data_IF_395369331128
#
_entry.id   IF_395369331128
#
_cell.length_a   1.000
_cell.length_b   1.000
_cell.length_c   1.000
_cell.angle_alpha   90.00
_cell.angle_beta   90.00
_cell.angle_gamma   90.00
#
_symmetry.space_group_name_H-M   'P 1'
#
loop_
_entity.id
_entity.type
_entity.pdbx_description
1 polymer ?
2 non-polymer ?
3 non-polymer ?
#
# COMPACT_ATOMS: atom_id res chain seq x y z
N UNK A 1 3.53 -12.51 -10.80
CA UNK A 1 5.00 -12.52 -10.92
C UNK A 1 5.57 -12.58 -9.51
N UNK A 2 6.30 -13.62 -9.17
CA UNK A 2 6.74 -13.76 -7.80
C UNK A 2 7.90 -12.84 -7.52
N UNK A 3 7.94 -12.28 -6.32
CA UNK A 3 9.14 -11.63 -5.84
C UNK A 3 10.25 -12.66 -5.65
N UNK A 4 11.45 -12.33 -6.10
CA UNK A 4 12.61 -13.14 -5.82
C UNK A 4 13.09 -12.73 -4.44
N UNK A 5 14.02 -13.51 -3.90
CA UNK A 5 14.53 -13.32 -2.55
C UNK A 5 14.99 -11.90 -2.29
N UNK A 6 15.75 -11.33 -3.23
CA UNK A 6 16.30 -9.97 -3.09
C UNK A 6 15.19 -8.88 -2.99
N UNK A 7 14.16 -9.04 -3.79
CA UNK A 7 13.03 -8.12 -3.74
C UNK A 7 12.13 -8.33 -2.54
N UNK A 8 12.02 -9.56 -2.02
CA UNK A 8 11.31 -9.77 -0.76
C UNK A 8 12.01 -8.93 0.31
N UNK A 9 13.34 -9.03 0.33
CA UNK A 9 14.20 -8.24 1.23
C UNK A 9 13.98 -6.73 1.09
N UNK A 10 13.80 -6.27 -0.16
CA UNK A 10 13.46 -4.88 -0.46
C UNK A 10 12.11 -4.46 0.14
N UNK A 11 11.07 -5.23 -0.18
CA UNK A 11 9.72 -4.89 0.32
C UNK A 11 9.71 -4.93 1.86
N UNK A 12 10.51 -5.82 2.47
CA UNK A 12 10.62 -5.85 3.96
C UNK A 12 11.24 -4.57 4.51
N UNK A 13 12.42 -4.22 3.96
CA UNK A 13 13.11 -2.96 4.20
C UNK A 13 12.23 -1.73 4.02
N UNK A 14 11.48 -1.60 2.92
CA UNK A 14 10.62 -0.41 2.76
C UNK A 14 9.45 -0.37 3.75
N UNK A 15 9.20 -1.46 4.47
CA UNK A 15 8.01 -1.52 5.33
C UNK A 15 6.71 -1.72 4.60
N UNK A 16 6.78 -2.24 3.38
CA UNK A 16 5.59 -2.48 2.58
C UNK A 16 5.10 -3.90 2.69
N UNK A 17 6.00 -4.78 3.06
CA UNK A 17 5.66 -6.10 3.52
C UNK A 17 6.21 -6.20 4.93
N UNK A 18 5.42 -6.76 5.84
CA UNK A 18 5.93 -6.98 7.17
C UNK A 18 5.86 -8.48 7.59
N UNK A 19 6.94 -8.98 8.20
CA UNK A 19 6.95 -10.32 8.77
C UNK A 19 7.59 -10.30 10.15
N UNK A 20 6.83 -10.59 11.22
CA UNK A 20 7.40 -10.59 12.59
C UNK A 20 7.40 -11.95 13.33
N UNK A 21 8.56 -12.39 13.81
CA UNK A 21 9.84 -11.69 13.66
C UNK A 21 10.40 -11.79 12.24
N UNK A 22 11.24 -10.84 11.89
CA UNK A 22 11.79 -10.79 10.55
C UNK A 22 12.78 -11.93 10.34
N UNK A 23 12.61 -12.70 9.29
CA UNK A 23 13.48 -13.85 9.09
C UNK A 23 14.77 -13.39 8.47
N UNK A 24 15.88 -13.96 8.89
CA UNK A 24 17.17 -13.55 8.39
C UNK A 24 17.39 -14.02 6.98
N UNK A 25 18.52 -13.62 6.40
CA UNK A 25 18.90 -14.04 5.05
C UNK A 25 18.79 -15.56 4.84
N UNK A 26 19.19 -16.35 5.84
CA UNK A 26 19.15 -17.84 5.77
C UNK A 26 17.78 -18.36 5.36
N UNK A 27 16.73 -17.64 5.74
CA UNK A 27 15.37 -18.12 5.50
C UNK A 27 14.63 -17.36 4.41
N UNK A 28 15.37 -16.64 3.56
CA UNK A 28 14.81 -15.96 2.39
C UNK A 28 15.60 -16.39 1.15
N UNK A 29 15.04 -17.26 0.32
CA UNK A 29 15.77 -17.88 -0.79
C UNK A 29 14.90 -18.10 -2.02
N UNK A 30 15.50 -17.93 -3.21
CA UNK A 30 14.80 -18.08 -4.46
C UNK A 30 13.62 -17.13 -4.58
N UNK A 31 12.43 -17.64 -4.24
CA UNK A 31 11.18 -16.91 -4.30
C UNK A 31 10.29 -17.13 -3.06
N UNK A 32 10.92 -17.52 -1.95
CA UNK A 32 10.19 -17.86 -0.76
C UNK A 32 10.88 -17.38 0.47
N UNK A 33 10.09 -17.20 1.52
CA UNK A 33 10.54 -16.99 2.88
C UNK A 33 10.09 -18.21 3.64
N UNK A 34 11.01 -18.93 4.26
CA UNK A 34 10.64 -20.03 5.18
C UNK A 34 9.84 -19.50 6.37
N UNK A 35 8.80 -20.24 6.76
CA UNK A 35 8.05 -19.90 7.97
C UNK A 35 8.11 -21.05 8.94
N UNK A 36 7.83 -20.73 10.20
CA UNK A 36 8.05 -21.68 11.27
C UNK A 36 6.77 -22.08 12.00
N UNK A 37 6.88 -23.19 12.72
CA UNK A 37 5.75 -23.65 13.50
C UNK A 37 5.62 -22.90 14.83
N UNK A 38 4.43 -22.39 15.06
CA UNK A 38 4.10 -21.74 16.31
C UNK A 38 3.80 -22.76 17.39
N UNK A 39 3.03 -22.35 18.37
CA UNK A 39 2.89 -23.12 19.58
C UNK A 39 1.45 -23.25 20.07
N UNK A 40 0.48 -23.03 19.18
CA UNK A 40 -0.92 -23.14 19.52
C UNK A 40 -1.51 -24.23 18.63
N UNK A 41 -1.97 -25.32 19.24
CA UNK A 41 -2.55 -26.48 18.49
C UNK A 41 -4.00 -26.74 18.86
N UNK A 42 -4.73 -27.35 17.94
CA UNK A 42 -6.08 -27.80 18.19
C UNK A 42 -6.39 -29.09 17.47
N UNK A 43 -7.17 -29.93 18.14
CA UNK A 43 -7.58 -31.21 17.57
C UNK A 43 -9.08 -31.32 17.63
N UNK A 44 -9.60 -32.32 16.94
CA UNK A 44 -11.02 -32.62 16.94
C UNK A 44 -11.40 -33.41 18.18
N UNK A 45 -12.59 -33.13 18.71
CA UNK A 45 -13.31 -34.01 19.66
C UNK A 45 -14.77 -34.09 19.17
N UNK A 46 -15.06 -34.98 18.24
CA UNK A 46 -16.38 -34.95 17.56
C UNK A 46 -17.63 -35.47 18.31
N UNK A 47 -17.43 -36.08 19.48
CA UNK A 47 -18.50 -36.87 20.13
C UNK A 47 -19.70 -36.06 20.60
N UNK A 48 -19.48 -34.74 20.82
CA UNK A 48 -20.55 -33.80 21.21
C UNK A 48 -21.48 -33.45 20.04
N UNK A 49 -21.02 -33.63 18.79
CA UNK A 49 -21.77 -33.20 17.60
C UNK A 49 -21.90 -34.32 16.55
N UNK A 50 -23.04 -34.33 15.85
CA UNK A 50 -23.33 -35.32 14.83
C UNK A 50 -22.70 -34.99 13.47
N UNK A 51 -22.68 -33.70 13.17
CA UNK A 51 -22.08 -33.21 11.94
C UNK A 51 -21.76 -31.73 12.10
N UNK A 52 -21.18 -31.17 11.06
CA UNK A 52 -20.93 -29.75 11.01
C UNK A 52 -21.60 -29.24 9.76
N UNK A 53 -22.39 -28.17 9.90
CA UNK A 53 -23.04 -27.56 8.75
C UNK A 53 -22.11 -26.50 8.24
N UNK A 54 -21.59 -26.68 7.03
CA UNK A 54 -20.63 -25.74 6.47
C UNK A 54 -21.26 -24.54 5.73
N UNK A 55 -22.53 -24.63 5.35
CA UNK A 55 -23.24 -23.45 4.84
C UNK A 55 -23.63 -22.60 6.04
N UNK A 56 -23.99 -21.34 5.82
CA UNK A 56 -24.31 -20.44 6.93
C UNK A 56 -23.10 -19.60 7.33
N UNK A 57 -23.36 -18.36 7.80
CA UNK A 57 -22.31 -17.34 8.01
C UNK A 57 -21.06 -17.77 8.81
N UNK A 58 -20.03 -16.92 8.75
CA UNK A 58 -18.78 -17.13 9.48
C UNK A 58 -19.02 -17.48 10.93
N UNK A 59 -19.93 -16.74 11.56
CA UNK A 59 -20.20 -16.93 12.99
C UNK A 59 -20.66 -18.36 13.29
N UNK A 60 -21.50 -18.94 12.41
CA UNK A 60 -21.97 -20.35 12.56
C UNK A 60 -20.79 -21.31 12.37
N UNK A 61 -20.09 -21.14 11.24
CA UNK A 61 -18.87 -21.92 10.90
C UNK A 61 -17.75 -21.76 11.96
N UNK A 62 -17.72 -20.63 12.65
CA UNK A 62 -16.74 -20.38 13.72
C UNK A 62 -17.24 -20.92 15.08
N UNK A 63 -18.53 -20.78 15.33
CA UNK A 63 -19.19 -21.40 16.49
C UNK A 63 -18.99 -22.91 16.45
N UNK A 64 -19.20 -23.48 15.28
CA UNK A 64 -19.00 -24.91 15.04
C UNK A 64 -17.54 -25.30 15.31
N UNK A 65 -16.62 -24.52 14.75
CA UNK A 65 -15.18 -24.74 14.89
C UNK A 65 -14.79 -24.92 16.38
N UNK A 66 -15.51 -24.26 17.28
CA UNK A 66 -15.17 -24.31 18.70
C UNK A 66 -15.99 -25.33 19.47
N UNK A 67 -17.20 -25.60 19.01
CA UNK A 67 -17.97 -26.65 19.65
C UNK A 67 -17.32 -28.06 19.49
N UNK A 68 -16.61 -28.28 18.37
CA UNK A 68 -16.01 -29.58 18.06
C UNK A 68 -14.49 -29.65 18.14
N UNK A 69 -13.80 -28.51 18.13
CA UNK A 69 -12.34 -28.52 18.32
C UNK A 69 -12.01 -28.36 19.79
N UNK A 70 -10.93 -29.03 20.20
CA UNK A 70 -10.39 -28.97 21.56
C UNK A 70 -10.01 -27.57 21.99
N UNK A 71 -9.64 -27.49 23.26
CA UNK A 71 -9.04 -26.28 23.82
C UNK A 71 -7.70 -26.08 23.19
N UNK A 72 -7.24 -24.85 23.20
CA UNK A 72 -5.90 -24.53 22.76
C UNK A 72 -4.91 -25.41 23.51
N UNK A 73 -3.93 -25.95 22.78
CA UNK A 73 -2.87 -26.80 23.32
C UNK A 73 -1.53 -26.11 23.11
N UNK A 74 -0.92 -25.66 24.20
CA UNK A 74 0.37 -24.98 24.15
C UNK A 74 1.48 -25.90 24.66
N UNK A 75 2.50 -26.16 23.84
CA UNK A 75 3.54 -27.13 24.17
C UNK A 75 4.72 -26.45 24.81
N UNK A 76 5.24 -27.06 25.89
CA UNK A 76 6.40 -26.54 26.62
C UNK A 76 7.65 -26.57 25.74
N UNK A 77 8.76 -26.06 26.26
CA UNK A 77 10.07 -26.37 25.70
C UNK A 77 10.22 -27.89 25.69
N UNK A 78 11.00 -28.40 24.73
CA UNK A 78 11.10 -29.83 24.39
C UNK A 78 9.93 -30.30 23.53
N UNK A 79 8.78 -30.41 24.19
CA UNK A 79 7.57 -31.08 23.70
C UNK A 79 7.30 -31.05 22.16
N UNK A 80 6.78 -32.19 21.70
CA UNK A 80 6.32 -32.41 20.34
C UNK A 80 4.82 -32.61 20.36
N UNK A 81 4.15 -32.18 19.29
CA UNK A 81 2.76 -32.53 19.06
C UNK A 81 2.80 -33.68 18.08
N UNK A 82 2.13 -34.78 18.40
CA UNK A 82 2.10 -35.96 17.51
C UNK A 82 0.82 -35.97 16.72
N UNK A 83 0.94 -35.87 15.41
CA UNK A 83 -0.21 -35.85 14.56
C UNK A 83 -0.32 -37.26 14.00
N UNK A 84 -1.40 -37.94 14.34
CA UNK A 84 -1.52 -39.36 14.06
C UNK A 84 -2.17 -39.57 12.69
N UNK A 85 -1.89 -40.72 12.07
CA UNK A 85 -2.41 -40.98 10.73
C UNK A 85 -3.92 -40.70 10.63
N UNK A 86 -4.34 -40.01 9.59
CA UNK A 86 -5.74 -39.74 9.37
C UNK A 86 -6.25 -38.62 10.24
N UNK A 87 -5.41 -37.99 11.05
CA UNK A 87 -5.86 -36.86 11.87
C UNK A 87 -5.66 -35.53 11.19
N UNK A 88 -6.63 -34.65 11.43
CA UNK A 88 -6.62 -33.25 11.01
C UNK A 88 -6.38 -32.45 12.25
N UNK A 89 -5.33 -31.63 12.25
CA UNK A 89 -5.03 -30.76 13.40
C UNK A 89 -4.88 -29.32 12.94
N UNK A 90 -5.06 -28.39 13.87
CA UNK A 90 -4.95 -26.97 13.55
C UNK A 90 -3.76 -26.40 14.27
N UNK A 91 -3.04 -25.50 13.62
CA UNK A 91 -1.88 -24.91 14.23
C UNK A 91 -1.74 -23.50 13.73
N UNK A 92 -0.56 -22.93 13.89
CA UNK A 92 -0.38 -21.52 13.59
C UNK A 92 1.09 -21.29 13.25
N UNK A 93 1.39 -20.30 12.41
CA UNK A 93 2.81 -19.98 12.17
C UNK A 93 3.35 -19.24 13.36
N UNK A 94 4.66 -19.36 13.56
CA UNK A 94 5.38 -18.54 14.53
C UNK A 94 5.33 -17.09 14.06
N UNK A 95 5.60 -16.87 12.78
CA UNK A 95 5.66 -15.50 12.25
C UNK A 95 4.31 -14.90 12.03
N UNK A 96 4.16 -13.63 12.41
CA UNK A 96 3.04 -12.81 11.97
C UNK A 96 3.40 -12.21 10.65
N UNK A 97 2.40 -12.01 9.80
CA UNK A 97 2.63 -11.51 8.44
C UNK A 97 1.63 -10.42 8.12
N UNK A 98 2.11 -9.31 7.59
CA UNK A 98 1.20 -8.28 7.12
C UNK A 98 1.49 -7.94 5.68
N UNK A 99 0.46 -8.04 4.84
CA UNK A 99 0.59 -7.72 3.41
C UNK A 99 -0.14 -6.43 3.14
N UNK A 100 0.38 -5.69 2.17
CA UNK A 100 -0.25 -4.48 1.72
C UNK A 100 -1.35 -4.84 0.74
N UNK A 101 -2.06 -3.82 0.27
CA UNK A 101 -3.21 -4.02 -0.59
C UNK A 101 -2.86 -4.48 -2.00
N UNK A 102 -1.59 -4.47 -2.36
CA UNK A 102 -1.13 -4.79 -3.73
C UNK A 102 -0.19 -6.00 -3.79
N UNK A 103 -0.19 -6.80 -2.73
CA UNK A 103 0.54 -8.06 -2.74
C UNK A 103 -0.40 -9.18 -2.32
N UNK A 104 -0.20 -10.36 -2.89
CA UNK A 104 -0.93 -11.56 -2.44
C UNK A 104 0.10 -12.62 -2.06
N UNK A 105 -0.13 -13.27 -0.93
CA UNK A 105 0.77 -14.33 -0.46
C UNK A 105 0.30 -15.73 -0.85
N UNK A 106 1.25 -16.65 -0.99
CA UNK A 106 0.93 -18.07 -1.14
C UNK A 106 1.77 -18.84 -0.17
N UNK A 107 1.13 -19.68 0.65
CA UNK A 107 1.85 -20.58 1.56
C UNK A 107 2.00 -21.97 0.93
N UNK A 108 3.22 -22.44 0.80
CA UNK A 108 3.45 -23.82 0.46
C UNK A 108 3.85 -24.57 1.72
N UNK A 109 3.46 -25.82 1.82
CA UNK A 109 4.10 -26.67 2.83
C UNK A 109 5.43 -27.08 2.25
N UNK A 110 6.25 -27.74 3.07
CA UNK A 110 7.52 -28.25 2.62
C UNK A 110 7.37 -29.62 1.96
N UNK A 111 8.03 -29.80 0.83
CA UNK A 111 7.92 -31.03 0.05
C UNK A 111 8.52 -32.21 0.79
N UNK A 112 9.65 -32.02 1.47
CA UNK A 112 10.28 -33.13 2.21
C UNK A 112 9.38 -33.68 3.36
N UNK A 113 8.58 -32.82 3.95
CA UNK A 113 7.58 -33.23 4.92
C UNK A 113 6.32 -33.88 4.29
N UNK A 114 5.88 -33.35 3.16
CA UNK A 114 4.76 -33.92 2.45
C UNK A 114 5.03 -35.39 2.07
N UNK A 115 6.28 -35.68 1.74
CA UNK A 115 6.71 -37.02 1.35
C UNK A 115 6.54 -38.04 2.44
N UNK A 116 6.64 -37.58 3.69
CA UNK A 116 6.34 -38.39 4.85
C UNK A 116 4.88 -38.28 5.34
N UNK A 117 4.01 -37.62 4.57
CA UNK A 117 2.59 -37.59 4.87
C UNK A 117 2.01 -36.29 5.38
N UNK A 118 2.86 -35.31 5.68
CA UNK A 118 2.40 -34.01 6.20
C UNK A 118 1.74 -33.16 5.12
N UNK A 119 0.42 -33.03 5.19
CA UNK A 119 -0.33 -32.21 4.27
C UNK A 119 -0.68 -30.87 4.92
N UNK A 120 -0.23 -29.77 4.32
CA UNK A 120 -0.55 -28.42 4.78
C UNK A 120 -1.19 -27.63 3.64
N UNK A 121 -2.19 -26.82 4.00
CA UNK A 121 -3.02 -26.06 3.05
C UNK A 121 -2.38 -25.95 1.68
N UNK A 122 -2.57 -26.82 0.68
CA UNK A 122 -3.56 -27.89 0.47
C UNK A 122 -4.81 -27.42 -0.27
N UNK A 123 -5.64 -26.64 0.40
CA UNK A 123 -6.96 -26.24 -0.14
C UNK A 123 -7.05 -24.71 -0.30
N UNK A 124 -6.60 -24.00 0.74
CA UNK A 124 -6.49 -22.56 0.73
C UNK A 124 -5.07 -22.20 1.16
N UNK A 125 -4.19 -21.98 0.18
CA UNK A 125 -2.82 -21.46 0.47
C UNK A 125 -2.66 -19.95 0.28
N UNK A 126 -3.76 -19.23 0.11
CA UNK A 126 -3.72 -17.84 -0.27
C UNK A 126 -3.71 -16.92 0.94
N UNK A 127 -2.73 -16.03 1.02
CA UNK A 127 -2.72 -14.96 2.04
C UNK A 127 -3.13 -13.67 1.34
N UNK A 128 -4.17 -13.01 1.82
CA UNK A 128 -4.75 -11.92 1.04
C UNK A 128 -4.05 -10.59 1.20
N UNK A 129 -4.15 -9.76 0.16
CA UNK A 129 -3.81 -8.35 0.33
C UNK A 129 -4.54 -7.81 1.58
N UNK A 130 -3.79 -7.22 2.50
CA UNK A 130 -4.39 -6.67 3.70
C UNK A 130 -4.41 -7.63 4.86
N UNK A 131 -4.05 -8.89 4.63
CA UNK A 131 -3.96 -9.84 5.73
C UNK A 131 -2.93 -9.32 6.66
N UNK A 132 -3.24 -9.36 7.95
CA UNK A 132 -2.28 -9.07 9.03
C UNK A 132 -2.50 -10.06 10.18
N UNK A 133 -1.53 -10.91 10.44
CA UNK A 133 -1.64 -11.83 11.57
C UNK A 133 -0.84 -13.09 11.34
N UNK A 134 -0.89 -13.98 12.31
CA UNK A 134 -0.42 -15.34 12.12
C UNK A 134 -1.22 -16.02 11.06
N UNK A 135 -0.62 -17.04 10.49
CA UNK A 135 -1.32 -17.86 9.55
C UNK A 135 -1.74 -19.14 10.27
N UNK A 136 -3.05 -19.36 10.31
CA UNK A 136 -3.65 -20.61 10.80
C UNK A 136 -3.32 -21.72 9.81
N UNK A 137 -2.84 -22.84 10.36
CA UNK A 137 -2.49 -24.01 9.56
C UNK A 137 -3.40 -25.20 9.85
N UNK A 138 -3.78 -25.96 8.81
CA UNK A 138 -4.45 -27.24 9.02
C UNK A 138 -3.46 -28.25 8.59
N UNK A 139 -3.13 -29.20 9.45
CA UNK A 139 -2.35 -30.35 9.03
C UNK A 139 -3.22 -31.58 8.85
N UNK A 140 -2.84 -32.43 7.89
CA UNK A 140 -3.44 -33.73 7.74
C UNK A 140 -2.38 -34.78 7.58
N UNK A 141 -2.45 -35.83 8.38
CA UNK A 141 -1.45 -36.89 8.25
C UNK A 141 -1.93 -37.95 7.27
N UNK A 142 -1.47 -37.83 6.02
CA UNK A 142 -1.84 -38.74 4.97
C UNK A 142 -0.92 -39.97 4.99
N UNK A 143 -0.01 -40.04 5.93
CA UNK A 143 0.94 -41.14 5.92
C UNK A 143 0.55 -42.27 6.87
N UNK A 144 1.47 -43.22 6.99
CA UNK A 144 1.23 -44.46 7.71
C UNK A 144 1.63 -44.33 9.19
N UNK A 145 2.65 -43.54 9.48
CA UNK A 145 3.12 -43.32 10.86
C UNK A 145 2.70 -41.97 11.44
N UNK A 146 2.72 -41.85 12.76
CA UNK A 146 2.57 -40.56 13.38
C UNK A 146 3.75 -39.64 13.04
N UNK A 147 3.45 -38.35 12.98
CA UNK A 147 4.44 -37.34 12.65
C UNK A 147 4.61 -36.42 13.81
N UNK A 148 5.83 -36.29 14.31
CA UNK A 148 6.11 -35.37 15.42
C UNK A 148 6.51 -33.98 14.91
N UNK A 149 5.75 -32.99 15.36
CA UNK A 149 5.98 -31.59 15.03
C UNK A 149 6.43 -30.84 16.31
N UNK A 150 7.49 -30.05 16.23
CA UNK A 150 7.93 -29.22 17.37
C UNK A 150 7.87 -27.73 17.04
N UNK A 151 7.34 -26.91 17.95
CA UNK A 151 7.40 -25.45 17.75
C UNK A 151 8.79 -24.98 17.28
N UNK A 152 8.83 -24.09 16.30
CA UNK A 152 10.09 -23.56 15.79
C UNK A 152 10.62 -24.22 14.54
N UNK A 153 10.10 -25.39 14.19
CA UNK A 153 10.56 -26.05 12.99
C UNK A 153 10.06 -25.25 11.79
N UNK A 154 10.80 -25.34 10.69
CA UNK A 154 10.35 -24.89 9.39
C UNK A 154 9.10 -25.72 9.05
N UNK A 155 8.03 -25.05 8.68
CA UNK A 155 6.76 -25.70 8.41
C UNK A 155 6.20 -25.35 7.02
N UNK A 156 6.72 -24.31 6.39
CA UNK A 156 6.20 -23.87 5.10
C UNK A 156 7.02 -22.76 4.46
N UNK A 157 6.53 -22.25 3.33
CA UNK A 157 7.29 -21.29 2.57
C UNK A 157 6.30 -20.29 1.98
N UNK A 158 6.55 -19.01 2.24
CA UNK A 158 5.70 -17.95 1.71
C UNK A 158 6.34 -17.44 0.43
N UNK A 159 5.54 -17.25 -0.59
CA UNK A 159 5.96 -16.52 -1.75
C UNK A 159 4.96 -15.39 -1.96
N UNK A 160 5.40 -14.33 -2.66
CA UNK A 160 4.64 -13.09 -2.77
C UNK A 160 4.52 -12.60 -4.18
N UNK A 161 3.32 -12.23 -4.53
CA UNK A 161 3.01 -11.88 -5.89
C UNK A 161 2.34 -10.52 -5.89
N UNK A 162 2.95 -9.52 -6.53
CA UNK A 162 2.28 -8.26 -6.78
C UNK A 162 1.00 -8.41 -7.60
N UNK A 163 -0.01 -7.65 -7.20
CA UNK A 163 -1.25 -7.55 -7.92
C UNK A 163 -1.10 -6.58 -9.09
N UNK A 164 -2.13 -6.54 -9.92
CA UNK A 164 -2.15 -5.70 -11.09
C UNK A 164 -2.37 -4.26 -10.69
N UNK A 165 -2.73 -4.04 -9.43
CA UNK A 165 -2.92 -2.72 -8.88
C UNK A 165 -3.30 -2.91 -7.45
N UNK A 166 -3.29 -1.85 -6.65
CA UNK A 166 -3.68 -1.98 -5.22
C UNK A 166 -5.17 -2.27 -5.11
N UNK A 167 -5.52 -3.26 -4.29
CA UNK A 167 -6.89 -3.73 -4.16
C UNK A 167 -7.77 -2.71 -3.45
N UNK A 168 -8.95 -2.49 -4.00
CA UNK A 168 -9.95 -1.56 -3.46
C UNK A 168 -10.54 -2.07 -2.14
N UNK A 169 -10.80 -3.37 -2.03
CA UNK A 169 -11.30 -3.96 -0.77
C UNK A 169 -10.37 -5.04 -0.25
N UNK A 170 -9.21 -4.66 0.29
CA UNK A 170 -8.30 -5.65 0.83
C UNK A 170 -8.89 -6.23 2.11
N UNK A 171 -8.18 -7.16 2.72
CA UNK A 171 -8.73 -7.92 3.83
C UNK A 171 -9.05 -7.01 5.00
N UNK A 172 -8.08 -6.18 5.36
CA UNK A 172 -8.24 -5.27 6.50
C UNK A 172 -9.43 -4.30 6.37
N UNK A 173 -9.77 -3.85 5.16
CA UNK A 173 -10.93 -2.95 4.95
C UNK A 173 -12.14 -3.66 4.38
N UNK A 174 -13.05 -4.10 5.26
CA UNK A 174 -14.29 -4.73 4.81
C UNK A 174 -15.40 -4.62 5.85
N UNK B 1 -12.41 13.40 6.66
CA UNK B 1 -11.54 13.19 7.84
C UNK B 1 -10.11 13.08 7.33
N UNK B 2 -9.21 13.93 7.76
CA UNK B 2 -7.87 13.90 7.15
C UNK B 2 -7.06 12.82 7.78
N UNK B 3 -6.26 12.15 6.95
CA UNK B 3 -5.24 11.26 7.46
C UNK B 3 -4.21 12.08 8.25
N UNK B 4 -3.82 11.56 9.42
CA UNK B 4 -2.70 12.12 10.14
C UNK B 4 -1.43 11.57 9.53
N UNK B 5 -0.30 12.16 9.92
CA UNK B 5 1.00 11.77 9.38
C UNK B 5 1.29 10.28 9.44
N UNK B 6 1.05 9.67 10.59
CA UNK B 6 1.23 8.20 10.77
C UNK B 6 0.42 7.39 9.73
N UNK B 7 -0.85 7.76 9.56
CA UNK B 7 -1.73 7.03 8.64
C UNK B 7 -1.38 7.31 7.17
N UNK B 8 -0.87 8.49 6.87
CA UNK B 8 -0.38 8.74 5.51
C UNK B 8 0.68 7.71 5.19
N UNK B 9 1.60 7.49 6.13
CA UNK B 9 2.64 6.47 5.98
C UNK B 9 2.07 5.08 5.84
N UNK B 10 1.05 4.77 6.63
CA UNK B 10 0.36 3.49 6.52
C UNK B 10 -0.20 3.25 5.13
N UNK B 11 -0.94 4.21 4.60
CA UNK B 11 -1.44 4.13 3.22
C UNK B 11 -0.32 4.06 2.17
N UNK B 12 0.81 4.73 2.40
CA UNK B 12 1.96 4.61 1.52
C UNK B 12 2.53 3.21 1.55
N UNK B 13 2.78 2.71 2.76
CA UNK B 13 3.23 1.33 3.01
C UNK B 13 2.25 0.30 2.41
N UNK B 14 0.96 0.62 2.52
CA UNK B 14 -0.11 -0.24 2.05
C UNK B 14 -0.24 -0.26 0.52
N UNK B 15 0.51 0.60 -0.18
CA UNK B 15 0.47 0.71 -1.66
C UNK B 15 -0.80 1.27 -2.20
N UNK B 16 -1.61 1.78 -1.31
CA UNK B 16 -2.93 2.25 -1.69
C UNK B 16 -2.86 3.70 -2.13
N UNK B 17 -1.94 4.43 -1.50
CA UNK B 17 -1.58 5.75 -1.90
C UNK B 17 -0.19 5.59 -2.42
N UNK B 18 0.11 6.22 -3.55
CA UNK B 18 1.50 6.27 -3.99
C UNK B 18 2.01 7.68 -4.21
N UNK B 19 3.24 7.95 -3.77
CA UNK B 19 3.94 9.23 -4.05
C UNK B 19 5.37 8.97 -4.54
N UNK B 20 5.67 9.37 -5.76
CA UNK B 20 6.99 9.11 -6.38
C UNK B 20 7.81 10.40 -6.66
N UNK B 21 9.02 10.58 -6.11
CA UNK B 21 9.63 9.71 -5.09
C UNK B 21 8.94 9.83 -3.73
N UNK B 22 9.11 8.83 -2.89
CA UNK B 22 8.45 8.77 -1.60
C UNK B 22 9.14 9.71 -0.63
N UNK B 23 8.39 10.60 -0.01
CA UNK B 23 9.01 11.60 0.84
C UNK B 23 9.32 10.97 2.16
N UNK B 24 10.46 11.28 2.74
CA UNK B 24 10.85 10.71 3.99
C UNK B 24 10.04 11.24 5.15
N UNK B 25 10.28 10.72 6.34
CA UNK B 25 9.59 11.15 7.55
C UNK B 25 9.61 12.69 7.71
N UNK B 26 10.75 13.32 7.39
CA UNK B 26 10.91 14.77 7.53
C UNK B 26 9.80 15.53 6.83
N UNK B 27 9.27 14.98 5.74
CA UNK B 27 8.30 15.69 4.93
C UNK B 27 6.89 15.15 5.04
N UNK B 28 6.63 14.40 6.12
CA UNK B 28 5.29 13.94 6.46
C UNK B 28 5.00 14.34 7.92
N UNK B 29 4.12 15.33 8.12
CA UNK B 29 3.87 15.91 9.46
C UNK B 29 2.46 16.40 9.64
N UNK B 30 1.93 16.22 10.85
CA UNK B 30 0.56 16.58 11.18
C UNK B 30 -0.45 15.86 10.33
N UNK B 31 -0.90 16.53 9.28
CA UNK B 31 -1.87 16.04 8.34
C UNK B 31 -1.46 16.31 6.89
N UNK B 32 -0.17 16.49 6.66
CA UNK B 32 0.30 16.86 5.33
C UNK B 32 1.57 16.15 4.96
N UNK B 33 1.79 16.08 3.64
CA UNK B 33 3.05 15.68 3.03
C UNK B 33 3.55 16.88 2.25
N UNK B 34 4.72 17.38 2.61
CA UNK B 34 5.34 18.47 1.82
C UNK B 34 5.65 18.03 0.39
N UNK B 35 5.33 18.87 -0.58
CA UNK B 35 5.69 18.58 -1.98
C UNK B 35 6.70 19.61 -2.46
N UNK B 36 7.53 19.20 -3.43
CA UNK B 36 8.60 20.04 -3.94
C UNK B 36 8.25 20.59 -5.33
N UNK B 37 8.97 21.63 -5.73
CA UNK B 37 8.82 22.21 -7.05
C UNK B 37 9.58 21.39 -8.06
N UNK B 38 8.91 21.07 -9.15
CA UNK B 38 9.53 20.41 -10.28
C UNK B 38 10.28 21.38 -11.15
N UNK B 39 10.43 21.01 -12.40
CA UNK B 39 11.39 21.71 -13.26
C UNK B 39 10.91 22.20 -14.61
N UNK B 40 9.64 22.00 -14.94
CA UNK B 40 9.07 22.53 -16.14
C UNK B 40 8.24 23.74 -15.76
N UNK B 41 8.38 24.81 -16.52
CA UNK B 41 7.62 26.05 -16.32
C UNK B 41 7.04 26.54 -17.63
N UNK B 42 6.00 27.34 -17.52
CA UNK B 42 5.37 28.00 -18.66
C UNK B 42 4.86 29.36 -18.30
N UNK B 43 4.96 30.29 -19.23
CA UNK B 43 4.48 31.66 -19.02
C UNK B 43 3.58 32.01 -20.16
N UNK B 44 2.88 33.12 -20.01
CA UNK B 44 2.02 33.63 -21.05
C UNK B 44 2.81 34.34 -22.13
N UNK B 45 2.36 34.23 -23.38
CA UNK B 45 2.76 35.14 -24.45
C UNK B 45 1.47 35.51 -25.20
N UNK B 46 0.74 36.49 -24.72
CA UNK B 46 -0.60 36.74 -25.26
C UNK B 46 -0.79 37.37 -26.65
N UNK B 47 0.28 37.85 -27.26
CA UNK B 47 0.20 38.76 -28.44
C UNK B 47 -0.36 38.11 -29.71
N UNK B 48 -0.28 36.79 -29.76
CA UNK B 48 -0.86 36.01 -30.86
C UNK B 48 -2.37 35.90 -30.81
N UNK B 49 -2.96 36.11 -29.62
CA UNK B 49 -4.40 35.92 -29.41
C UNK B 49 -5.10 37.12 -28.73
N UNK B 50 -6.33 37.37 -29.12
CA UNK B 50 -7.10 38.48 -28.56
C UNK B 50 -7.70 38.11 -27.19
N UNK B 51 -8.15 36.89 -27.06
CA UNK B 51 -8.77 36.39 -25.85
C UNK B 51 -8.72 34.88 -25.85
N UNK B 52 -9.22 34.30 -24.77
CA UNK B 52 -9.32 32.86 -24.65
C UNK B 52 -10.74 32.54 -24.36
N UNK B 53 -11.33 31.65 -25.14
CA UNK B 53 -12.71 31.24 -24.90
C UNK B 53 -12.66 30.08 -23.92
N UNK B 54 -13.21 30.26 -22.73
CA UNK B 54 -13.14 29.20 -21.71
C UNK B 54 -14.29 28.19 -21.75
N UNK B 55 -15.39 28.52 -22.44
CA UNK B 55 -16.44 27.53 -22.70
C UNK B 55 -15.98 26.68 -23.86
N UNK B 56 -16.56 25.50 -24.00
CA UNK B 56 -16.17 24.59 -25.07
C UNK B 56 -15.31 23.48 -24.49
N UNK B 57 -15.21 22.36 -25.19
CA UNK B 57 -14.52 21.16 -24.66
C UNK B 57 -13.06 21.32 -24.23
N UNK B 58 -12.58 20.33 -23.48
CA UNK B 58 -11.19 20.26 -23.02
C UNK B 58 -10.21 20.51 -24.15
N UNK B 59 -10.45 19.89 -25.30
CA UNK B 59 -9.54 20.02 -26.44
C UNK B 59 -9.39 21.49 -26.88
N UNK B 60 -10.48 22.28 -26.84
CA UNK B 60 -10.41 23.72 -27.16
C UNK B 60 -9.60 24.46 -26.09
N UNK B 61 -10.02 24.27 -24.84
CA UNK B 61 -9.37 24.86 -23.66
C UNK B 61 -7.89 24.45 -23.53
N UNK B 62 -7.54 23.29 -24.08
CA UNK B 62 -6.17 22.81 -24.08
C UNK B 62 -5.39 23.31 -25.32
N UNK B 63 -6.05 23.36 -26.47
CA UNK B 63 -5.51 24.01 -27.67
C UNK B 63 -5.16 25.46 -27.37
N UNK B 64 -6.08 26.14 -26.68
CA UNK B 64 -5.88 27.53 -26.26
C UNK B 64 -4.64 27.69 -25.36
N UNK B 65 -4.54 26.88 -24.31
CA UNK B 65 -3.38 26.89 -23.44
C UNK B 65 -2.07 26.75 -24.22
N UNK B 66 -2.02 25.88 -25.22
CA UNK B 66 -0.81 25.77 -26.05
C UNK B 66 -0.59 26.94 -27.02
N UNK B 67 -1.65 27.57 -27.55
CA UNK B 67 -1.47 28.71 -28.47
C UNK B 67 -0.97 29.99 -27.77
N UNK B 68 -1.28 30.16 -26.48
CA UNK B 68 -0.93 31.38 -25.73
C UNK B 68 0.14 31.19 -24.67
N UNK B 69 0.39 29.95 -24.25
CA UNK B 69 1.49 29.71 -23.29
C UNK B 69 2.80 29.41 -24.04
N UNK B 70 3.89 29.88 -23.46
CA UNK B 70 5.23 29.63 -23.97
C UNK B 70 5.56 28.14 -24.13
N UNK B 71 6.74 27.91 -24.66
CA UNK B 71 7.34 26.60 -24.68
C UNK B 71 7.73 26.24 -23.27
N UNK B 72 7.84 24.94 -23.03
CA UNK B 72 8.32 24.43 -21.77
C UNK B 72 9.67 25.02 -21.44
N UNK B 73 9.84 25.47 -20.20
CA UNK B 73 11.07 26.07 -19.74
C UNK B 73 11.66 25.18 -18.65
N UNK B 74 12.79 24.55 -18.94
CA UNK B 74 13.47 23.65 -18.02
C UNK B 74 14.73 24.30 -17.48
N UNK B 75 14.82 24.47 -16.16
CA UNK B 75 15.91 25.23 -15.54
C UNK B 75 17.06 24.35 -15.12
N UNK B 76 18.29 24.81 -15.40
CA UNK B 76 19.53 24.05 -15.08
C UNK B 76 19.87 23.92 -13.58
N UNK B 77 21.05 23.36 -13.31
CA UNK B 77 21.75 23.45 -11.99
C UNK B 77 21.86 24.93 -11.54
N UNK B 78 21.50 25.22 -10.28
CA UNK B 78 21.46 26.62 -9.80
C UNK B 78 20.11 27.28 -10.10
N UNK B 79 19.88 27.54 -11.41
CA UNK B 79 18.85 28.47 -11.94
C UNK B 79 17.54 28.60 -11.14
N UNK B 80 17.05 29.85 -11.12
CA UNK B 80 15.79 30.22 -10.52
C UNK B 80 14.85 30.69 -11.62
N UNK B 81 13.55 30.44 -11.43
CA UNK B 81 12.51 31.06 -12.25
C UNK B 81 12.05 32.27 -11.47
N UNK B 82 12.00 33.42 -12.11
CA UNK B 82 11.52 34.62 -11.46
C UNK B 82 10.11 34.88 -11.93
N UNK B 83 9.18 34.87 -10.98
CA UNK B 83 7.80 35.15 -11.25
C UNK B 83 7.57 36.62 -10.85
N UNK B 84 7.25 37.44 -11.84
CA UNK B 84 7.16 38.88 -11.63
C UNK B 84 5.76 39.31 -11.16
N UNK B 85 5.65 40.40 -10.45
CA UNK B 85 4.37 40.85 -9.94
C UNK B 85 3.27 40.84 -10.99
N UNK B 86 2.11 40.31 -10.64
CA UNK B 86 1.00 40.28 -11.58
C UNK B 86 1.09 39.17 -12.62
N UNK B 87 2.16 38.41 -12.62
CA UNK B 87 2.29 37.29 -13.55
C UNK B 87 1.67 36.02 -13.01
N UNK B 88 1.11 35.27 -13.94
CA UNK B 88 0.57 33.93 -13.77
C UNK B 88 1.56 33.01 -14.45
N UNK B 89 2.13 32.06 -13.73
CA UNK B 89 2.97 31.05 -14.36
C UNK B 89 2.45 29.62 -14.09
N UNK B 90 2.93 28.66 -14.87
CA UNK B 90 2.52 27.28 -14.73
C UNK B 90 3.73 26.47 -14.41
N UNK B 91 3.59 25.51 -13.51
CA UNK B 91 4.69 24.69 -13.12
C UNK B 91 4.16 23.33 -12.73
N UNK B 92 4.94 22.57 -12.00
CA UNK B 92 4.62 21.20 -11.78
C UNK B 92 5.28 20.77 -10.48
N UNK B 93 4.70 19.81 -9.78
CA UNK B 93 5.38 19.23 -8.60
C UNK B 93 6.46 18.28 -9.06
N UNK B 94 7.49 18.18 -8.25
CA UNK B 94 8.54 17.20 -8.44
C UNK B 94 7.94 15.79 -8.28
N UNK B 95 7.10 15.63 -7.26
CA UNK B 95 6.52 14.32 -6.96
C UNK B 95 5.37 13.97 -7.87
N UNK B 96 5.35 12.72 -8.33
CA UNK B 96 4.16 12.14 -8.90
C UNK B 96 3.30 11.60 -7.76
N UNK B 97 2.00 11.59 -7.96
CA UNK B 97 1.08 11.18 -6.93
C UNK B 97 0.00 10.31 -7.55
N UNK B 98 -0.29 9.20 -6.90
CA UNK B 98 -1.40 8.35 -7.34
C UNK B 98 -2.35 8.08 -6.21
N UNK B 99 -3.62 8.39 -6.42
CA UNK B 99 -4.63 8.18 -5.40
C UNK B 99 -5.53 7.06 -5.84
N UNK B 100 -5.99 6.27 -4.87
CA UNK B 100 -6.95 5.21 -5.15
C UNK B 100 -8.35 5.82 -5.26
N UNK B 101 -9.34 4.98 -5.55
CA UNK B 101 -10.69 5.46 -5.77
C UNK B 101 -11.43 5.92 -4.53
N UNK B 102 -10.87 5.72 -3.35
CA UNK B 102 -11.55 6.12 -2.10
C UNK B 102 -10.78 7.17 -1.28
N UNK B 103 -9.85 7.87 -1.93
CA UNK B 103 -9.15 8.98 -1.30
C UNK B 103 -9.28 10.21 -2.18
N UNK B 104 -9.39 11.38 -1.56
CA UNK B 104 -9.31 12.64 -2.30
C UNK B 104 -8.19 13.46 -1.69
N UNK B 105 -7.37 14.07 -2.55
CA UNK B 105 -6.26 14.94 -2.15
C UNK B 105 -6.59 16.44 -2.17
N UNK B 106 -5.92 17.18 -1.30
CA UNK B 106 -6.03 18.64 -1.27
C UNK B 106 -4.64 19.24 -1.18
N UNK B 107 -4.29 20.07 -2.17
CA UNK B 107 -3.01 20.77 -2.19
C UNK B 107 -3.15 22.15 -1.57
N UNK B 108 -2.38 22.41 -0.53
CA UNK B 108 -2.24 23.76 -0.04
C UNK B 108 -0.92 24.32 -0.54
N UNK B 109 -0.88 25.62 -0.78
CA UNK B 109 0.40 26.28 -0.92
C UNK B 109 0.90 26.54 0.49
N UNK B 110 2.18 26.90 0.59
CA UNK B 110 2.77 27.27 1.86
C UNK B 110 2.42 28.71 2.31
N UNK B 111 2.00 28.85 3.55
CA UNK B 111 1.56 30.11 4.10
C UNK B 111 2.70 31.13 4.14
N UNK B 112 3.89 30.72 4.56
CA UNK B 112 5.02 31.63 4.60
C UNK B 112 5.35 32.24 3.21
N UNK B 113 5.18 31.47 2.14
CA UNK B 113 5.35 31.99 0.79
C UNK B 113 4.15 32.85 0.34
N UNK B 114 2.94 32.51 0.76
CA UNK B 114 1.76 33.29 0.42
C UNK B 114 1.89 34.71 1.00
N UNK B 115 2.51 34.81 2.17
CA UNK B 115 2.70 36.09 2.83
C UNK B 115 3.52 37.07 2.03
N UNK B 116 4.47 36.55 1.26
CA UNK B 116 5.29 37.32 0.33
C UNK B 116 4.65 37.44 -1.05
N UNK B 117 3.43 36.93 -1.24
CA UNK B 117 2.70 37.09 -2.49
C UNK B 117 2.50 35.88 -3.38
N UNK B 118 3.12 34.73 -3.03
CA UNK B 118 3.00 33.50 -3.84
C UNK B 118 1.63 32.90 -3.68
N UNK B 119 0.81 32.97 -4.71
CA UNK B 119 -0.51 32.35 -4.70
C UNK B 119 -0.47 31.05 -5.48
N UNK B 120 -0.80 29.93 -4.85
CA UNK B 120 -0.89 28.63 -5.54
C UNK B 120 -2.26 28.03 -5.30
N UNK B 121 -2.79 27.39 -6.33
CA UNK B 121 -4.17 26.85 -6.38
C UNK B 121 -4.83 26.74 -5.03
N UNK B 122 -5.54 27.71 -4.45
CA UNK B 122 -6.12 28.95 -4.94
C UNK B 122 -7.56 28.77 -5.42
N UNK B 123 -7.75 28.05 -6.52
CA UNK B 123 -9.09 27.90 -7.14
C UNK B 123 -9.49 26.42 -7.17
N UNK B 124 -8.56 25.57 -7.60
CA UNK B 124 -8.73 24.14 -7.64
C UNK B 124 -7.52 23.51 -6.95
N UNK B 125 -7.69 23.24 -5.66
CA UNK B 125 -6.68 22.53 -4.88
C UNK B 125 -6.96 21.01 -4.74
N UNK B 126 -7.91 20.48 -5.51
CA UNK B 126 -8.42 19.10 -5.34
C UNK B 126 -7.70 18.12 -6.25
N UNK B 127 -7.18 17.05 -5.65
CA UNK B 127 -6.59 15.93 -6.41
C UNK B 127 -7.55 14.77 -6.31
N UNK B 128 -7.99 14.27 -7.44
CA UNK B 128 -9.12 13.36 -7.42
C UNK B 128 -8.75 11.90 -7.10
N UNK B 129 -9.74 11.16 -6.59
CA UNK B 129 -9.65 9.73 -6.53
C UNK B 129 -9.33 9.25 -7.94
N UNK B 130 -8.30 8.41 -8.07
CA UNK B 130 -7.88 7.94 -9.36
C UNK B 130 -6.83 8.78 -10.03
N UNK B 131 -6.59 10.02 -9.56
CA UNK B 131 -5.54 10.84 -10.15
C UNK B 131 -4.24 10.04 -10.10
N UNK B 132 -3.49 10.09 -11.18
CA UNK B 132 -2.11 9.58 -11.19
C UNK B 132 -1.24 10.50 -12.05
N UNK B 133 -0.26 11.16 -11.44
CA UNK B 133 0.66 11.98 -12.19
C UNK B 133 1.20 13.10 -11.34
N UNK B 134 2.05 13.92 -11.96
CA UNK B 134 2.43 15.21 -11.39
C UNK B 134 1.21 16.10 -11.27
N UNK B 135 1.29 17.00 -10.30
CA UNK B 135 0.30 18.02 -10.13
C UNK B 135 0.81 19.28 -10.81
N UNK B 136 0.02 19.75 -11.77
CA UNK B 136 0.25 21.02 -12.44
C UNK B 136 -0.07 22.15 -11.45
N UNK B 137 0.81 23.13 -11.35
CA UNK B 137 0.62 24.26 -10.46
C UNK B 137 0.45 25.52 -11.27
N UNK B 138 -0.41 26.42 -10.83
CA UNK B 138 -0.47 27.80 -11.35
C UNK B 138 0.02 28.67 -10.22
N UNK B 139 1.03 29.49 -10.48
CA UNK B 139 1.41 30.53 -9.54
C UNK B 139 0.90 31.90 -9.98
N UNK B 140 0.56 32.72 -9.00
CA UNK B 140 0.27 34.11 -9.27
C UNK B 140 1.03 34.97 -8.28
N UNK B 141 1.77 35.96 -8.76
CA UNK B 141 2.48 36.84 -7.85
C UNK B 141 1.58 38.04 -7.50
N UNK B 142 0.96 37.96 -6.33
CA UNK B 142 0.10 39.01 -5.82
C UNK B 142 0.90 40.04 -5.03
N UNK B 143 2.22 39.89 -4.97
CA UNK B 143 3.02 40.81 -4.19
C UNK B 143 3.62 41.94 -5.02
N UNK B 144 4.46 42.73 -4.36
CA UNK B 144 5.07 43.90 -4.93
C UNK B 144 6.40 43.61 -5.66
N UNK B 145 7.18 42.66 -5.13
CA UNK B 145 8.47 42.26 -5.71
C UNK B 145 8.37 40.95 -6.49
N UNK B 146 9.35 40.71 -7.36
CA UNK B 146 9.51 39.41 -7.97
C UNK B 146 9.85 38.33 -6.93
N UNK B 147 9.42 37.11 -7.21
CA UNK B 147 9.66 35.98 -6.35
C UNK B 147 10.46 34.95 -7.13
N UNK B 148 11.62 34.59 -6.59
CA UNK B 148 12.48 33.57 -7.20
C UNK B 148 12.13 32.19 -6.64
N UNK B 149 11.80 31.29 -7.55
CA UNK B 149 11.50 29.92 -7.26
C UNK B 149 12.62 29.07 -7.86
N UNK B 150 13.11 28.07 -7.11
CA UNK B 150 14.11 27.09 -7.61
C UNK B 150 13.59 25.66 -7.56
N UNK B 151 13.77 24.85 -8.62
CA UNK B 151 13.39 23.42 -8.56
C UNK B 151 13.90 22.76 -7.30
N UNK B 152 13.04 21.98 -6.64
CA UNK B 152 13.41 21.27 -5.41
C UNK B 152 12.95 21.93 -4.15
N UNK B 153 12.51 23.18 -4.19
CA UNK B 153 12.02 23.84 -2.98
C UNK B 153 10.67 23.25 -2.57
N UNK B 154 10.36 23.31 -1.28
CA UNK B 154 9.02 23.03 -0.80
C UNK B 154 8.10 24.07 -1.42
N UNK B 155 7.02 23.59 -2.04
CA UNK B 155 6.06 24.45 -2.75
C UNK B 155 4.61 24.33 -2.29
N UNK B 156 4.30 23.24 -1.61
CA UNK B 156 2.94 22.99 -1.16
C UNK B 156 2.88 21.82 -0.19
N UNK B 157 1.65 21.46 0.18
CA UNK B 157 1.43 20.43 1.19
C UNK B 157 0.17 19.69 0.80
N UNK B 158 0.28 18.36 0.69
CA UNK B 158 -0.85 17.51 0.32
C UNK B 158 -1.46 16.97 1.58
N UNK B 159 -2.77 17.03 1.68
CA UNK B 159 -3.47 16.32 2.71
C UNK B 159 -4.49 15.39 2.03
N UNK B 160 -4.92 14.37 2.75
CA UNK B 160 -5.67 13.28 2.16
C UNK B 160 -6.87 12.93 2.99
N UNK B 161 -7.98 12.77 2.30
CA UNK B 161 -9.25 12.55 2.93
C UNK B 161 -9.92 11.32 2.33
N UNK B 162 -10.15 10.28 3.15
CA UNK B 162 -10.95 9.14 2.72
C UNK B 162 -12.37 9.53 2.33
N UNK B 163 -12.86 8.93 1.26
CA UNK B 163 -14.21 9.13 0.82
C UNK B 163 -15.15 8.24 1.67
N UNK B 164 -16.45 8.44 1.50
CA UNK B 164 -17.46 7.68 2.19
C UNK B 164 -17.48 6.26 1.65
N UNK B 165 -16.80 6.05 0.53
CA UNK B 165 -16.75 4.76 -0.12
C UNK B 165 -15.90 4.89 -1.37
N UNK B 166 -15.53 3.79 -2.00
CA UNK B 166 -14.72 3.88 -3.23
C UNK B 166 -15.53 4.44 -4.36
N UNK B 167 -14.98 5.39 -5.10
CA UNK B 167 -15.74 6.09 -6.13
C UNK B 167 -15.98 5.19 -7.34
N UNK B 168 -17.21 5.22 -7.86
CA UNK B 168 -17.61 4.43 -9.04
C UNK B 168 -16.94 4.92 -10.33
N UNK B 169 -16.82 6.24 -10.50
CA UNK B 169 -16.10 6.81 -11.64
C UNK B 169 -14.91 7.67 -11.19
N UNK B 170 -13.82 7.05 -10.74
CA UNK B 170 -12.65 7.82 -10.37
C UNK B 170 -12.00 8.39 -11.62
N UNK B 171 -10.93 9.15 -11.45
CA UNK B 171 -10.32 9.86 -12.57
C UNK B 171 -9.85 8.92 -13.71
N UNK B 172 -9.36 7.73 -13.36
CA UNK B 172 -8.95 6.74 -14.38
C UNK B 172 -10.07 5.77 -14.80
#
# INVERSE_FOLDING_TARGET
MRLCDRDIEAWLDEGRLSINPRPPVERINGATVDVRLGNKFRTFRGHTAAFIDLSGPKDEVSAALDRVMSDEIVLDEGEAFYLHPGELALAVTLESVTLPADLVGWLDGRSSLARLGLMVAVTAHRIDPGWSGCIVLEFYNSGKLPLALRPGMLIGALSFEPLSGPAVRPYNRREDAKYRNQQGAVASRIDKD
MRLCDRDIEAWLDEGRLSINPRPPVERINGATVDVRLGNKFRTFRGHTAAFIDLSGPKDEVSAALDRVMSDEIVLDEGEAFYLHPGELALAVTLESVTLPADLVGWLDGRSSLARLGLMVAVTAHRIDPGWSGCIVLEFYNSGKLPLALRPGMLIGALSFEPLSGPAVRPYNRREDAKYRNQQGAVASRIDKD
#
